data_IF_758639563582
#
_entry.id   IF_758639563582
#
_cell.length_a   1.000
_cell.length_b   1.000
_cell.length_c   1.000
_cell.angle_alpha   90.00
_cell.angle_beta   90.00
_cell.angle_gamma   90.00
#
_symmetry.space_group_name_H-M   'P 1'
#
loop_
_entity.id
_entity.type
_entity.pdbx_description
1 polymer ?
#
# COMPACT_ATOMS: atom_id res chain seq x y z
N UNK A 1 14.71 7.68 -28.06
CA UNK A 1 13.55 7.23 -27.70
C UNK A 1 13.21 7.08 -26.61
N UNK A 2 11.86 7.36 -26.29
CA UNK A 2 11.28 8.46 -24.81
C UNK A 2 11.45 7.97 -23.66
N UNK A 3 11.90 9.41 -22.78
CA UNK A 3 11.63 9.15 -21.50
C UNK A 3 10.48 10.42 -21.23
N UNK A 4 9.06 9.51 -20.53
CA UNK A 4 8.38 10.11 -20.32
C UNK A 4 8.16 9.81 -18.76
N UNK A 5 8.89 11.05 -18.25
CA UNK A 5 8.87 11.41 -16.75
C UNK A 5 8.47 12.73 -16.89
N UNK A 6 7.04 12.99 -16.51
CA UNK A 6 6.46 14.28 -15.89
C UNK A 6 4.95 13.87 -15.27
N UNK A 7 5.54 14.07 -14.36
CA UNK A 7 4.04 13.88 -13.16
C UNK A 7 4.47 15.22 -12.32
N UNK A 8 3.80 16.08 -12.62
CA UNK A 8 3.95 18.00 -12.35
C UNK A 8 3.71 17.68 -10.53
N UNK A 9 4.59 18.27 -10.27
CA UNK A 9 4.21 18.49 -8.36
C UNK A 9 4.04 20.09 -8.56
N UNK A 10 2.81 20.43 -8.59
CA UNK A 10 2.11 21.32 -8.65
C UNK A 10 0.72 21.48 -7.99
N UNK A 11 0.18 22.53 -7.25
CA UNK A 11 -1.04 22.28 -6.83
C UNK A 11 -1.49 21.68 -5.86
N UNK A 12 -1.34 21.63 -4.41
CA UNK A 12 -2.10 21.48 -3.20
C UNK A 12 -2.60 22.93 -2.79
N UNK A 13 -3.41 23.64 -3.62
CA UNK A 13 -4.10 24.79 -2.65
C UNK A 13 -5.56 24.27 -2.87
N UNK A 14 -6.03 24.55 -1.45
CA UNK A 14 -7.31 24.21 -1.20
C UNK A 14 -8.31 23.42 -0.78
N UNK A 15 -8.93 23.12 0.53
CA UNK A 15 -10.01 23.23 1.29
C UNK A 15 -9.94 23.21 2.25
N UNK A 16 -10.19 24.23 2.98
CA UNK A 16 -10.59 24.33 4.61
C UNK A 16 -11.68 23.71 4.35
N UNK A 17 -12.18 22.72 5.13
CA UNK A 17 -13.46 22.53 5.93
C UNK A 17 -13.65 21.49 6.78
N UNK A 18 -13.95 21.88 7.93
CA UNK A 18 -15.00 21.31 8.82
C UNK A 18 -14.72 20.04 9.58
N UNK A 19 -14.22 20.09 10.95
CA UNK A 19 -14.60 18.52 11.36
C UNK A 19 -13.09 17.81 11.93
N UNK A 20 -13.24 17.65 13.65
CA UNK A 20 -12.50 16.89 14.13
C UNK A 20 -12.83 15.58 13.70
N UNK A 21 -11.39 15.33 13.53
CA UNK A 21 -10.85 14.24 14.14
C UNK A 21 -9.42 14.05 14.36
N UNK A 22 -8.57 13.63 15.69
CA UNK A 22 -7.54 13.65 15.61
C UNK A 22 -6.91 12.44 14.58
N UNK A 23 -6.51 12.27 13.52
CA UNK A 23 -5.99 11.62 12.76
C UNK A 23 -4.40 10.64 13.72
N UNK A 24 -4.81 10.15 14.50
CA UNK A 24 -3.72 9.08 14.75
C UNK A 24 -3.25 8.71 14.20
N UNK A 25 -2.08 8.61 13.47
CA UNK A 25 -1.56 7.78 12.25
C UNK A 25 -2.46 6.38 12.47
N UNK A 26 -3.34 6.02 11.37
CA UNK A 26 -4.26 5.07 11.59
C UNK A 26 -3.00 3.46 11.40
N UNK A 27 -2.99 3.19 12.79
CA UNK A 27 -2.42 2.24 12.95
C UNK A 27 -3.13 0.73 12.53
N UNK A 28 -3.17 0.56 11.23
CA UNK A 28 -3.55 -0.76 10.46
C UNK A 28 -4.24 -1.47 11.08
N UNK A 29 -5.47 -1.09 11.34
CA UNK A 29 -6.52 -2.01 12.69
C UNK A 29 -5.98 -3.25 12.20
N UNK A 30 -6.62 -4.24 13.80
CA UNK A 30 -6.59 -5.62 13.69
C UNK A 30 -7.32 -6.50 12.53
N UNK A 31 -7.56 -5.75 11.99
CA UNK A 31 -8.50 -5.79 10.09
C UNK A 31 -7.52 -6.44 9.34
N UNK A 32 -7.83 -7.91 9.04
CA UNK A 32 -6.62 -8.09 7.50
C UNK A 32 -6.87 -7.11 6.32
N UNK A 33 -6.04 -6.17 5.91
CA UNK A 33 -6.34 -5.72 4.40
C UNK A 33 -6.05 -6.08 3.89
N UNK A 34 -6.24 -6.65 2.27
CA UNK A 34 -5.67 -7.16 1.82
C UNK A 34 -5.45 -5.82 0.70
N UNK A 35 -4.27 -6.18 0.26
CA UNK A 35 -3.04 -5.63 -0.55
C UNK A 35 -2.24 -6.21 -2.23
N UNK A 36 -2.22 -7.14 -1.92
CA UNK A 36 -2.41 -8.17 -3.00
C UNK A 36 -3.15 -9.16 -3.33
N UNK A 37 -4.22 -9.19 -4.48
CA UNK A 37 -4.69 -9.92 -5.27
C UNK A 37 -4.87 -10.65 -6.42
N UNK A 38 -4.63 -11.89 -6.28
CA UNK A 38 -4.08 -12.21 -8.30
C UNK A 38 -2.71 -11.77 -8.72
N UNK A 39 -1.91 -11.28 -7.76
CA UNK A 39 -0.84 -10.63 -8.28
C UNK A 39 -0.85 -9.32 -8.83
N UNK A 40 -2.08 -8.24 -8.06
CA UNK A 40 -2.81 -7.03 -8.54
C UNK A 40 -2.40 -6.93 -7.24
N UNK A 41 -1.49 -5.38 -7.14
CA UNK A 41 -1.46 -4.72 -5.89
C UNK A 41 -2.94 -3.49 -5.90
N UNK A 42 -3.64 -3.53 -4.62
CA UNK A 42 -4.42 -3.22 -3.85
C UNK A 42 -3.81 -1.40 -3.73
N UNK A 43 -3.93 -0.34 -4.30
CA UNK A 43 -3.26 0.51 -3.57
C UNK A 43 -4.19 1.43 -2.41
N UNK A 44 -5.62 0.79 -2.19
CA UNK A 44 -6.08 1.11 -1.15
C UNK A 44 -6.21 0.78 0.12
N UNK A 45 -5.74 -0.78 -0.30
CA UNK A 45 -5.24 -1.06 1.13
C UNK A 45 -3.77 -0.82 1.74
N UNK A 46 -2.99 -0.23 0.72
CA UNK A 46 -1.98 0.31 1.28
C UNK A 46 -2.43 1.34 1.66
N UNK A 47 -2.70 2.77 1.79
CA UNK A 47 -3.38 3.90 2.33
C UNK A 47 -4.05 3.37 3.07
N UNK A 48 -4.68 2.39 3.21
CA UNK A 48 -5.59 2.20 4.70
C UNK A 48 -4.54 1.92 6.10
N UNK A 49 -3.25 1.33 5.19
CA UNK A 49 -2.08 0.74 6.41
C UNK A 49 -1.10 1.89 6.49
N UNK A 50 -0.90 3.13 5.76
CA UNK A 50 -0.18 3.54 5.82
C UNK A 50 1.46 3.34 5.02
N UNK A 51 1.07 1.99 4.48
CA UNK A 51 2.25 1.56 3.82
C UNK A 51 2.48 2.42 2.26
N UNK A 52 3.87 2.56 2.21
CA UNK A 52 4.32 2.72 0.60
C UNK A 52 4.45 1.73 -0.09
N UNK A 53 4.50 1.82 -1.43
CA UNK A 53 4.61 0.56 -2.39
C UNK A 53 6.43 0.36 -2.02
N UNK A 54 7.10 1.01 -1.96
CA UNK A 54 8.31 0.75 -1.16
C UNK A 54 8.44 -0.02 -0.02
N UNK A 55 7.75 0.14 0.76
CA UNK A 55 7.63 -0.63 1.59
C UNK A 55 7.25 -2.16 1.19
N UNK A 56 6.16 -2.40 0.67
CA UNK A 56 5.36 -3.96 0.35
C UNK A 56 6.39 -4.34 -0.15
N UNK A 57 7.01 -3.70 -1.34
CA UNK A 57 8.12 -4.40 -1.93
C UNK A 57 9.83 -4.85 -1.38
N UNK A 58 9.90 -4.53 -0.03
CA UNK A 58 10.77 -4.74 0.65
C UNK A 58 10.36 -6.08 1.65
N UNK A 59 9.15 -6.25 2.11
CA UNK A 59 8.31 -6.65 2.50
C UNK A 59 8.29 -8.06 1.87
N UNK A 60 8.08 -8.09 0.60
CA UNK A 60 7.79 -8.98 -0.45
C UNK A 60 9.19 -9.83 -0.83
N UNK A 61 10.45 -8.80 -0.84
CA UNK A 61 11.79 -9.75 -1.12
C UNK A 61 12.80 -9.70 -0.21
N UNK A 62 12.36 -9.62 1.14
CA UNK A 62 12.36 -10.29 2.58
C UNK A 62 11.78 -11.56 3.03
N UNK A 63 10.62 -11.83 1.99
CA UNK A 63 9.76 -12.60 2.02
C UNK A 63 10.35 -13.94 1.13
N UNK A 64 11.58 -13.29 0.12
CA UNK A 64 11.68 -14.27 -0.64
C UNK A 64 11.02 -14.30 -1.99
N UNK A 65 10.24 -13.83 -1.83
CA UNK A 65 8.79 -13.14 -3.66
C UNK A 65 9.77 -12.02 -4.56
N UNK A 66 9.98 -12.74 -5.68
CA UNK A 66 11.31 -11.90 -6.89
C UNK A 66 9.97 -11.45 -7.62
N UNK A 67 8.44 -12.23 -7.62
CA UNK A 67 7.45 -11.91 -8.45
C UNK A 67 6.18 -11.77 -7.77
N UNK A 68 5.63 -10.41 -8.52
CA UNK A 68 3.89 -10.15 -7.87
C UNK A 68 2.61 -11.20 -8.31
N UNK A 69 2.90 -12.20 -9.71
CA UNK A 69 2.34 -13.33 -9.84
C UNK A 69 2.90 -14.37 -9.18
N UNK A 70 3.61 -14.85 -8.18
CA UNK A 70 3.87 -15.78 -7.42
C UNK A 70 2.66 -15.76 -6.18
N UNK A 71 2.69 -14.16 -6.31
CA UNK A 71 1.53 -13.86 -4.74
C UNK A 71 0.33 -14.01 -5.66
N UNK A 72 -0.30 -15.03 -5.41
CA UNK A 72 -2.08 -15.01 -5.17
C UNK A 72 -2.66 -14.25 -4.36
N UNK A 73 -2.19 -13.87 -2.91
CA UNK A 73 -3.19 -13.03 -2.09
C UNK A 73 -2.14 -12.63 -0.90
N UNK A 74 -2.20 -12.08 -0.35
CA UNK A 74 -1.69 -11.18 0.48
C UNK A 74 -2.42 -10.41 1.05
N UNK A 75 -2.20 -9.81 3.06
CA UNK A 75 -2.69 -9.02 3.67
C UNK A 75 -1.69 -8.34 4.23
N UNK A 76 -2.22 -7.27 5.06
CA UNK A 76 -1.32 -6.58 6.42
C UNK A 76 -2.45 -6.79 6.75
N UNK A 77 -1.87 -7.40 8.42
CA UNK A 77 -2.38 -7.57 9.82
C UNK A 77 -1.24 -7.05 10.74
N UNK A 78 -2.00 -6.17 11.69
CA UNK A 78 -0.89 -5.30 12.86
C UNK A 78 0.38 -4.69 11.77
N UNK A 79 -0.17 -4.19 11.09
CA UNK A 79 1.39 -3.89 10.38
C UNK A 79 2.87 -4.79 10.21
N UNK A 80 2.04 -6.21 9.72
CA UNK A 80 3.18 -7.01 8.99
C UNK A 80 2.23 -8.07 7.40
N UNK A 81 3.30 -8.04 6.56
CA UNK A 81 2.64 -8.19 5.14
C UNK A 81 2.46 -9.97 5.58
N UNK A 82 1.17 -10.51 5.29
CA UNK A 82 1.01 -11.96 5.68
C UNK A 82 0.77 -12.46 4.06
N UNK A 83 1.67 -13.16 3.72
CA UNK A 83 1.16 -13.64 2.07
C UNK A 83 1.11 -15.19 2.14
N UNK A 84 -0.12 -15.17 1.54
CA UNK A 84 -0.93 -16.73 1.53
C UNK A 84 -0.43 -16.96 0.33
N UNK A 85 0.56 -17.35 -0.24
CA UNK A 85 0.40 -18.86 -1.74
C UNK A 85 0.09 -19.34 -1.64
N UNK A 86 -0.78 -20.03 -2.60
CA UNK A 86 -0.74 -21.65 -2.58
C UNK A 86 -0.07 -22.83 -2.33
#
# INVERSE_FOLDING_TARGET
MNRNTDFSYTELKAAEKTGEVPSSPSRCDDSAIPVIVRGHVLPEGLKACGWDKARLWHELDQAGMDSLLDVAYAEIRRDALIIKSP
#
